data_IF_701514356542
#
_entry.id   IF_701514356542
#
_cell.length_a   1.000
_cell.length_b   1.000
_cell.length_c   1.000
_cell.angle_alpha   90.00
_cell.angle_beta   90.00
_cell.angle_gamma   90.00
#
_symmetry.space_group_name_H-M   'P 1'
#
loop_
_entity.id
_entity.type
_entity.pdbx_description
1 polymer ?
#
# COMPACT_ATOMS: atom_id res chain seq x y z
N UNK A 1 -23.40 5.17 -1.63
CA UNK A 1 -22.46 4.11 -2.05
C UNK A 1 -20.98 4.88 -1.71
N UNK A 2 -20.25 4.67 -1.31
CA UNK A 2 -18.99 4.73 -0.80
C UNK A 2 -18.24 4.87 -2.32
N UNK A 3 -16.97 6.04 -2.74
CA UNK A 3 -15.99 6.33 -3.83
C UNK A 3 -14.94 6.00 -3.67
N UNK A 4 -14.05 5.10 -3.79
CA UNK A 4 -12.90 4.81 -3.17
C UNK A 4 -11.61 4.17 -4.11
N UNK A 5 -10.98 4.97 -4.36
CA UNK A 5 -9.92 5.20 -6.15
C UNK A 5 -9.18 4.08 -4.89
N UNK A 6 -8.75 2.74 -5.40
CA UNK A 6 -7.34 1.47 -4.94
C UNK A 6 -6.60 1.97 -5.64
N UNK A 7 -6.01 2.59 -6.05
CA UNK A 7 -4.73 3.05 -6.42
C UNK A 7 -4.15 4.63 -6.93
N UNK A 8 -3.49 5.20 -6.47
CA UNK A 8 -3.10 6.68 -7.24
C UNK A 8 -1.22 6.66 -6.69
N UNK A 9 -0.90 7.33 -7.74
CA UNK A 9 0.24 8.06 -7.85
C UNK A 9 0.74 8.97 -8.67
N UNK A 10 0.63 10.22 -8.05
CA UNK A 10 0.81 11.36 -9.00
C UNK A 10 1.53 12.66 -8.02
N UNK A 11 2.14 13.28 -8.54
CA UNK A 11 2.50 14.45 -7.47
C UNK A 11 1.42 15.43 -6.87
N UNK A 12 1.32 14.65 -5.60
CA UNK A 12 0.30 15.29 -4.38
C UNK A 12 0.63 17.03 -4.09
N UNK A 13 -0.86 17.00 -4.32
CA UNK A 13 -0.83 18.63 -3.96
C UNK A 13 -2.07 18.98 -3.88
N UNK A 14 -2.44 19.96 -3.00
CA UNK A 14 -3.65 20.70 -2.32
C UNK A 14 -4.33 20.69 -3.50
N UNK A 15 -4.11 21.32 -5.04
CA UNK A 15 -5.02 21.02 -6.00
C UNK A 15 -5.52 19.80 -6.39
N UNK A 16 -4.85 18.61 -5.64
CA UNK A 16 -5.21 17.09 -6.02
C UNK A 16 -6.20 16.68 -4.87
N UNK A 17 -6.22 17.53 -3.72
CA UNK A 17 -6.74 16.93 -2.75
C UNK A 17 -8.05 17.82 -2.77
N UNK A 18 -8.31 18.76 -3.59
CA UNK A 18 -9.74 19.33 -3.85
C UNK A 18 -10.43 19.01 -4.97
N UNK A 19 -9.90 18.71 -5.74
CA UNK A 19 -10.02 18.06 -6.66
C UNK A 19 -10.99 16.35 -6.44
N UNK A 20 -10.34 15.85 -5.63
CA UNK A 20 -11.00 14.53 -5.19
C UNK A 20 -11.89 14.45 -4.13
N UNK A 21 -12.10 16.01 -3.13
CA UNK A 21 -13.32 16.27 -2.80
C UNK A 21 -14.34 16.89 -3.50
N UNK A 22 -13.80 17.67 -4.59
CA UNK A 22 -15.04 17.96 -5.57
C UNK A 22 -15.19 16.49 -6.17
N UNK A 23 -14.76 15.64 -6.82
CA UNK A 23 -15.27 14.59 -7.42
C UNK A 23 -15.60 13.51 -6.05
N UNK A 24 -16.11 14.11 -4.65
CA UNK A 24 -16.20 13.10 -4.07
C UNK A 24 -16.01 11.58 -3.67
N UNK A 25 -14.44 11.26 -3.28
CA UNK A 25 -13.53 10.66 -3.39
C UNK A 25 -13.34 10.48 -2.23
N UNK A 26 -14.01 9.27 -1.20
CA UNK A 26 -14.40 8.88 -0.01
C UNK A 26 -12.97 8.65 0.33
N UNK A 27 -12.26 7.89 -0.24
CA UNK A 27 -11.06 7.16 0.14
C UNK A 27 -10.01 7.13 -1.02
N UNK A 28 -9.03 6.97 -0.47
CA UNK A 28 -7.55 6.54 -1.77
C UNK A 28 -6.65 6.00 -1.15
N UNK A 29 -6.27 4.86 -2.02
CA UNK A 29 -5.00 4.40 -1.39
C UNK A 29 -3.99 4.41 -2.32
N UNK A 30 -2.83 5.66 -1.65
CA UNK A 30 -1.71 6.41 -2.10
C UNK A 30 -0.41 5.13 -2.27
N UNK A 31 0.27 5.25 -3.45
CA UNK A 31 1.73 4.77 -3.49
C UNK A 31 2.39 5.75 -2.78
N UNK A 32 3.40 5.25 -1.81
CA UNK A 32 4.09 5.87 -0.89
C UNK A 32 5.67 5.18 -1.04
N UNK A 33 5.62 4.06 -1.44
CA UNK A 33 6.73 3.51 -2.05
C UNK A 33 6.71 2.44 -3.16
N UNK A 34 7.59 2.81 -4.36
CA UNK A 34 7.65 2.55 -5.84
C UNK A 34 9.45 1.96 -6.00
N UNK A 35 10.19 2.79 -5.80
CA UNK A 35 11.85 2.16 -5.87
C UNK A 35 12.17 2.41 -3.65
N UNK A 36 11.76 3.19 -2.73
CA UNK A 36 12.10 3.80 -2.39
C UNK A 36 12.22 2.82 -1.43
N UNK A 37 13.87 2.52 -0.50
CA UNK A 37 14.05 1.74 0.48
C UNK A 37 13.26 2.27 1.86
N UNK A 38 13.94 1.56 2.71
CA UNK A 38 13.03 1.65 4.28
C UNK A 38 13.24 3.13 4.92
N UNK A 39 14.28 3.68 4.43
CA UNK A 39 14.60 5.24 5.07
C UNK A 39 13.93 6.13 4.63
N UNK A 40 13.44 6.13 2.91
CA UNK A 40 12.96 7.18 2.46
C UNK A 40 11.76 7.14 2.27
N UNK A 41 11.50 5.48 2.52
CA UNK A 41 9.37 5.60 2.95
C UNK A 41 9.23 6.35 4.53
N UNK A 42 9.95 6.35 5.22
CA UNK A 42 9.69 6.83 6.42
C UNK A 42 9.68 8.44 5.63
N UNK A 43 10.67 8.75 5.15
CA UNK A 43 10.52 10.54 4.98
C UNK A 43 9.06 11.15 3.89
N UNK A 44 8.43 9.65 3.22
CA UNK A 44 7.55 10.12 2.46
C UNK A 44 6.04 10.59 3.61
N UNK A 45 6.40 9.29 4.71
CA UNK A 45 5.69 9.09 5.86
C UNK A 45 5.46 10.62 6.13
N UNK A 46 6.71 11.21 6.72
CA UNK A 46 6.80 12.60 7.27
C UNK A 46 6.23 13.56 6.34
N UNK A 47 6.62 13.33 5.17
CA UNK A 47 5.83 14.38 4.74
C UNK A 47 4.80 14.48 4.68
N UNK A 48 3.54 13.06 3.76
CA UNK A 48 2.35 13.34 4.31
C UNK A 48 1.63 13.68 5.77
N UNK A 49 2.39 13.23 7.33
CA UNK A 49 2.07 13.87 7.97
C UNK A 49 1.77 15.33 7.84
N UNK A 50 2.99 16.26 7.10
CA UNK A 50 2.69 17.59 7.05
C UNK A 50 2.33 18.32 6.22
N UNK A 51 1.32 16.94 4.94
CA UNK A 51 -0.26 17.45 4.51
C UNK A 51 -1.45 17.26 5.34
N UNK A 52 -1.70 15.99 6.04
CA UNK A 52 -2.65 16.01 7.11
C UNK A 52 -2.85 17.11 8.08
N UNK A 53 -1.86 17.90 8.45
CA UNK A 53 -1.69 18.39 9.29
C UNK A 53 -2.34 20.48 8.47
N UNK A 54 -1.46 20.72 7.54
CA UNK A 54 -1.66 21.47 6.51
C UNK A 54 -3.34 21.70 5.84
N UNK A 55 -3.88 20.58 5.31
CA UNK A 55 -4.88 20.37 4.66
C UNK A 55 -6.14 19.44 5.50
N UNK A 56 -5.86 19.44 6.68
CA UNK A 56 -6.78 18.57 7.62
C UNK A 56 -8.12 18.68 7.07
N UNK A 57 -8.74 20.00 6.83
CA UNK A 57 -9.99 20.18 6.12
C UNK A 57 -10.57 19.20 5.23
N UNK A 58 -9.45 18.75 4.70
CA UNK A 58 -9.77 18.00 3.26
C UNK A 58 -9.54 16.30 3.06
N UNK A 59 -8.63 16.24 4.05
CA UNK A 59 -8.11 14.79 4.03
C UNK A 59 -7.57 14.13 5.57
N UNK A 60 -7.61 12.88 5.89
CA UNK A 60 -6.26 12.89 7.00
C UNK A 60 -5.93 10.95 6.58
N UNK A 61 -4.89 10.82 7.36
CA UNK A 61 -4.93 9.14 7.68
C UNK A 61 -5.72 7.90 7.66
N UNK A 62 -6.32 6.96 6.86
CA UNK A 62 -7.02 6.26 6.75
C UNK A 62 -6.35 5.05 7.40
N UNK A 63 -6.62 3.73 7.76
CA UNK A 63 -6.09 2.96 8.66
C UNK A 63 -7.35 1.80 8.53
N UNK A 64 -8.42 1.82 8.93
CA UNK A 64 -9.36 1.03 8.08
C UNK A 64 -10.79 1.26 7.80
N UNK A 65 -11.59 0.42 7.34
CA UNK A 65 -13.00 0.59 6.66
C UNK A 65 -13.80 1.75 7.47
N UNK A 66 -13.39 1.94 8.55
CA UNK A 66 -14.30 3.22 9.77
C UNK A 66 -13.97 4.59 8.97
N UNK A 67 -12.59 4.45 8.50
CA UNK A 67 -12.00 6.25 7.88
C UNK A 67 -12.69 6.14 7.00
N UNK A 68 -13.65 5.55 5.95
CA UNK A 68 -13.92 5.51 5.20
C UNK A 68 -15.34 5.84 5.16
N UNK A 69 -16.36 5.69 6.47
CA UNK A 69 -17.73 5.93 6.89
C UNK A 69 -17.44 7.60 7.25
N UNK A 70 -16.18 7.60 8.08
CA UNK A 70 -15.78 8.97 9.11
C UNK A 70 -15.55 10.17 7.42
N UNK A 71 -14.82 9.74 6.42
CA UNK A 71 -14.51 10.72 5.43
C UNK A 71 -15.60 10.72 5.04
N UNK A 72 -16.95 10.21 4.88
CA UNK A 72 -17.65 10.78 3.93
C UNK A 72 -18.72 11.42 4.73
N UNK A 73 -18.61 11.12 5.73
CA UNK A 73 -19.23 11.86 6.95
C UNK A 73 -19.12 13.23 7.15
N UNK A 74 -17.68 13.48 7.25
CA UNK A 74 -17.08 14.84 7.69
C UNK A 74 -16.44 15.23 6.60
N UNK A 75 -17.02 14.72 5.10
CA UNK A 75 -17.05 15.74 3.91
C UNK A 75 -15.44 15.60 3.47
N UNK A 76 -14.20 14.52 3.70
CA UNK A 76 -12.88 14.59 4.18
C UNK A 76 -12.45 13.41 3.13
N UNK A 77 -11.45 13.24 3.04
CA UNK A 77 -11.03 11.81 2.05
C UNK A 77 -9.93 11.26 3.24
N UNK A 78 -10.09 9.71 2.88
CA UNK A 78 -9.14 9.19 4.08
C UNK A 78 -8.02 8.85 2.84
N UNK A 79 -6.93 8.96 3.33
CA UNK A 79 -5.41 8.12 2.70
C UNK A 79 -5.02 7.10 3.36
N UNK A 80 -5.04 6.10 2.26
CA UNK A 80 -4.41 4.91 2.51
C UNK A 80 -3.39 4.85 2.01
N UNK A 81 -2.00 4.31 3.31
CA UNK A 81 -0.74 4.06 2.66
C UNK A 81 -0.57 2.61 1.86
N UNK A 82 0.12 2.82 1.10
CA UNK A 82 0.47 1.42 0.34
C UNK A 82 1.92 1.25 -0.65
N UNK A 83 2.63 0.12 -0.55
CA UNK A 83 3.58 -0.29 -1.55
C UNK A 83 3.08 -0.76 -2.83
N UNK A 84 4.07 -0.31 -3.94
CA UNK A 84 3.75 -0.61 -5.08
C UNK A 84 4.98 -2.12 -4.86
N UNK A 85 6.20 -1.62 -4.42
CA UNK A 85 7.12 -2.64 -4.35
C UNK A 85 7.46 -2.98 -2.83
N UNK A 86 8.41 -4.14 -2.29
CA UNK A 86 8.31 -4.89 -1.13
C UNK A 86 9.46 -3.88 -0.92
N UNK A 87 10.15 -3.23 -2.03
CA UNK A 87 11.73 -2.48 -1.61
C UNK A 87 11.64 -2.15 0.40
N UNK A 88 10.64 -1.25 0.80
CA UNK A 88 10.23 -1.12 2.54
C UNK A 88 10.95 -1.94 3.28
N UNK A 89 10.86 -2.84 3.37
CA UNK A 89 11.13 -4.39 4.08
C UNK A 89 12.74 -4.58 4.07
N UNK A 90 13.01 -4.49 3.09
CA UNK A 90 14.49 -4.85 2.73
C UNK A 90 14.68 -6.47 2.39
N UNK A 91 15.83 -6.78 3.49
CA UNK A 91 15.76 -8.48 3.24
C UNK A 91 15.51 -8.88 4.93
N UNK A 92 14.80 -7.98 5.76
CA UNK A 92 14.19 -7.81 7.05
C UNK A 92 12.63 -8.41 7.07
N UNK A 93 12.26 -9.43 7.66
CA UNK A 93 10.49 -9.75 7.58
C UNK A 93 9.93 -9.05 8.78
N UNK A 94 10.92 -8.50 10.25
CA UNK A 94 10.52 -7.66 11.06
C UNK A 94 9.93 -5.81 10.45
N UNK A 95 10.62 -5.92 9.46
CA UNK A 95 10.18 -4.31 8.97
C UNK A 95 8.66 -4.64 8.82
N UNK A 96 8.02 -5.46 8.06
CA UNK A 96 6.70 -5.61 7.75
C UNK A 96 5.85 -5.27 8.93
N UNK A 97 5.96 -5.44 10.36
CA UNK A 97 5.54 -5.01 11.53
C UNK A 97 5.65 -3.62 11.61
N UNK A 98 6.92 -2.81 11.49
CA UNK A 98 7.14 -1.49 11.12
C UNK A 98 6.75 -0.53 10.84
N UNK A 99 6.74 -1.17 9.33
CA UNK A 99 5.79 -0.55 8.01
C UNK A 99 4.31 -0.64 8.62
N UNK A 100 3.40 -1.56 8.54
CA UNK A 100 2.22 -1.58 9.27
C UNK A 100 2.37 -0.27 10.53
N UNK A 101 2.79 -0.26 11.45
CA UNK A 101 2.85 0.56 12.28
C UNK A 101 2.77 2.35 11.98
N UNK A 102 3.46 2.54 10.81
CA UNK A 102 3.79 3.32 10.57
C UNK A 102 2.76 3.81 9.56
N UNK A 103 1.51 3.17 9.03
CA UNK A 103 0.41 3.29 8.59
C UNK A 103 0.29 2.76 7.24
N UNK A 104 1.09 1.78 6.73
CA UNK A 104 1.43 0.71 5.58
C UNK A 104 0.05 0.00 5.58
N UNK A 105 -1.12 -0.03 4.56
CA UNK A 105 -2.16 -1.28 4.74
C UNK A 105 -2.21 -2.15 3.71
N UNK A 106 -1.46 -1.95 2.73
CA UNK A 106 -1.52 -2.13 1.29
C UNK A 106 0.47 -2.82 0.80
N UNK A 107 0.89 -3.80 0.25
CA UNK A 107 1.70 -3.67 -0.05
C UNK A 107 2.09 -4.65 -0.77
N UNK A 108 2.55 -4.27 -2.51
CA UNK A 108 2.74 -5.48 -3.12
C UNK A 108 3.74 -6.53 -2.79
N UNK A 109 4.03 -7.36 -3.43
CA UNK A 109 5.20 -8.80 -3.17
C UNK A 109 6.26 -8.45 -4.50
N UNK A 110 6.04 -7.46 -5.42
CA UNK A 110 7.21 -7.25 -6.59
C UNK A 110 6.02 -6.32 -7.32
N UNK A 111 7.49 -5.37 -8.37
CA UNK A 111 7.40 -4.57 -8.69
C UNK A 111 8.17 -4.61 -10.41
N UNK A 112 7.05 -5.47 -11.40
CA UNK A 112 7.65 -5.74 -12.90
C UNK A 112 8.60 -6.79 -12.76
N UNK A 113 9.62 -7.14 -11.84
CA UNK A 113 10.87 -7.55 -11.97
C UNK A 113 10.54 -8.63 -10.93
N UNK A 114 11.34 -9.71 -10.61
CA UNK A 114 11.58 -10.41 -9.20
C UNK A 114 12.65 -9.94 -7.97
N UNK A 115 11.67 -9.79 -7.60
CA UNK A 115 11.67 -9.47 -5.61
C UNK A 115 12.73 -10.45 -4.89
N UNK A 116 13.03 -10.01 -3.85
CA UNK A 116 13.34 -11.37 -2.85
C UNK A 116 11.92 -11.98 -2.80
N UNK A 117 10.56 -11.87 -2.77
CA UNK A 117 9.21 -12.54 -2.35
C UNK A 117 8.95 -13.66 -3.63
N UNK A 118 8.81 -12.88 -4.35
CA UNK A 118 8.04 -13.13 -5.71
C UNK A 118 8.71 -12.99 -6.97
N UNK A 119 8.03 -13.93 -8.05
CA UNK A 119 8.28 -13.34 -9.52
C UNK A 119 7.60 -11.59 -10.20
N UNK A 120 7.93 -11.02 -10.84
CA UNK A 120 7.15 -9.80 -11.06
C UNK A 120 6.59 -10.37 -12.76
N UNK A 121 5.41 -9.73 -13.32
CA UNK A 121 5.17 -9.68 -14.31
C UNK A 121 5.95 -9.41 -15.67
N UNK A 122 6.97 -9.39 -15.70
CA UNK A 122 7.93 -8.87 -16.66
C UNK A 122 9.25 -9.85 -16.86
N UNK A 123 9.08 -10.69 -16.12
CA UNK A 123 10.34 -11.98 -15.94
C UNK A 123 9.74 -13.20 -17.12
N UNK A 124 11.00 -13.07 -17.60
CA UNK A 124 10.51 -14.71 -18.37
C UNK A 124 10.27 -15.69 -18.73
N UNK A 125 10.86 -16.28 -16.57
CA UNK A 125 10.27 -17.04 -16.38
C UNK A 125 9.71 -16.89 -14.63
N UNK A 126 8.34 -17.29 -14.53
CA UNK A 126 8.25 -17.36 -12.97
C UNK A 126 8.06 -18.15 -12.28
N UNK A 127 9.18 -18.25 -11.11
CA UNK A 127 9.15 -19.19 -10.40
C UNK A 127 8.46 -19.32 -9.61
N UNK A 128 7.48 -18.96 -9.17
CA UNK A 128 6.52 -18.40 -7.90
C UNK A 128 6.70 -17.64 -6.33
N UNK A 129 6.30 -18.14 -5.36
CA UNK A 129 6.27 -17.47 -4.44
C UNK A 129 7.88 -18.10 -3.61
N UNK A 130 8.25 -17.36 -3.37
CA UNK A 130 10.29 -17.73 -2.49
C UNK A 130 9.91 -17.98 -1.11
N UNK A 131 11.06 -18.46 -0.53
CA UNK A 131 10.97 -19.07 1.07
C UNK A 131 10.60 -17.95 1.74
N UNK A 132 11.48 -16.91 1.01
CA UNK A 132 11.19 -15.72 1.95
C UNK A 132 9.88 -14.90 1.77
N UNK A 133 9.33 -14.90 0.66
CA UNK A 133 7.96 -14.64 0.45
C UNK A 133 6.96 -15.45 1.01
N UNK A 134 7.19 -16.99 1.47
CA UNK A 134 6.41 -16.96 2.43
C UNK A 134 6.25 -17.02 3.93
N UNK A 135 7.37 -16.33 4.41
CA UNK A 135 7.27 -15.48 5.97
C UNK A 135 6.59 -14.69 5.85
N UNK A 136 6.75 -13.87 4.52
CA UNK A 136 6.46 -12.53 4.62
C UNK A 136 4.83 -12.33 4.13
N UNK A 137 4.34 -12.99 3.46
CA UNK A 137 2.63 -13.23 3.56
C UNK A 137 2.15 -14.12 5.01
N UNK A 138 2.80 -14.65 5.66
CA UNK A 138 2.24 -15.13 6.79
C UNK A 138 2.88 -13.91 7.88
N UNK A 139 3.58 -13.27 7.93
CA UNK A 139 3.35 -12.05 8.53
C UNK A 139 2.59 -11.04 8.32
N UNK A 140 2.80 -10.13 6.59
CA UNK A 140 1.30 -9.43 6.32
C UNK A 140 -0.09 -9.82 7.17
N UNK A 141 0.14 -11.29 6.58
CA UNK A 141 -1.33 -12.19 7.96
C UNK A 141 -1.59 -11.66 9.07
N UNK A 142 -0.73 -11.63 9.31
CA UNK A 142 -0.66 -12.22 11.09
C UNK A 142 -0.77 -10.48 11.52
N UNK A 143 -0.15 -9.30 10.93
CA UNK A 143 -0.10 -7.78 11.18
C UNK A 143 -1.55 -7.20 10.50
N UNK A 144 -2.11 -7.69 9.29
CA UNK A 144 -3.40 -7.30 8.33
C UNK A 144 -2.60 -6.62 7.65
N UNK A 145 -1.49 -6.42 7.14
CA UNK A 145 -1.01 -5.87 5.79
C UNK A 145 -1.62 -7.19 4.88
N UNK A 146 -2.24 -6.09 3.56
CA UNK A 146 -3.21 -6.36 2.43
C UNK A 146 -2.00 -6.92 1.74
N UNK A 147 -1.76 -8.18 1.01
CA UNK A 147 -0.99 -8.39 -0.15
C UNK A 147 -2.01 -8.00 -1.74
N UNK A 148 -0.76 -7.36 -2.27
CA UNK A 148 -1.24 -6.98 -3.64
C UNK A 148 -0.58 -7.38 -4.84
N UNK A 149 -1.03 -7.88 -5.68
CA UNK A 149 -0.47 -8.94 -6.99
C UNK A 149 -0.42 -8.49 -8.27
N UNK A 150 -0.57 -7.02 -7.91
CA UNK A 150 -1.14 -6.30 -9.55
C UNK A 150 -0.25 -6.41 -10.27
N UNK A 151 1.61 -6.27 -9.88
CA UNK A 151 2.51 -6.23 -10.68
C UNK A 151 3.81 -7.82 -10.63
N UNK A 152 2.76 -8.98 -10.05
CA UNK A 152 3.20 -9.97 -9.92
C UNK A 152 2.54 -11.01 -10.98
N UNK A 153 4.03 -12.27 -11.56
CA UNK A 153 3.29 -12.87 -12.52
C UNK A 153 2.50 -13.83 -12.04
N UNK A 154 1.81 -14.99 -13.00
CA UNK A 154 0.85 -15.43 -12.61
C UNK A 154 0.82 -16.28 -11.72
N UNK A 155 1.98 -17.62 -11.50
CA UNK A 155 2.18 -18.51 -10.83
C UNK A 155 2.25 -17.90 -9.78
N UNK A 156 3.32 -16.89 -9.49
CA UNK A 156 3.45 -16.11 -8.14
C UNK A 156 1.87 -15.58 -7.46
N UNK A 157 1.23 -15.16 -8.29
CA UNK A 157 0.06 -14.67 -7.91
C UNK A 157 -1.29 -15.79 -7.15
N UNK A 158 -1.17 -16.87 -7.93
CA UNK A 158 -1.68 -18.30 -7.82
C UNK A 158 -1.33 -18.92 -6.42
N UNK A 159 0.11 -18.96 -6.44
CA UNK A 159 1.13 -19.51 -5.03
C UNK A 159 0.90 -18.15 -3.83
N UNK A 160 0.22 -17.15 -3.88
CA UNK A 160 0.01 -16.23 -3.37
C UNK A 160 -1.18 -16.49 -2.46
N UNK A 161 -2.78 -16.91 -3.39
CA UNK A 161 -4.06 -17.07 -3.03
C UNK A 161 -3.84 -18.44 -2.19
N UNK A 162 -2.90 -19.36 -2.60
CA UNK A 162 -3.05 -20.67 -2.00
C UNK A 162 -2.42 -20.17 -0.45
N UNK A 163 -1.46 -19.67 -0.37
CA UNK A 163 -0.63 -19.68 0.55
C UNK A 163 -1.03 -18.50 1.99
N UNK A 164 -2.13 -17.33 1.44
CA UNK A 164 -2.52 -16.56 1.94
C UNK A 164 -3.40 -17.22 3.33
N UNK A 165 -3.65 -16.90 4.45
CA UNK A 165 -4.53 -16.92 5.10
C UNK A 165 -6.21 -15.84 5.11
N UNK A 166 -5.94 -14.62 4.81
CA UNK A 166 -6.62 -14.13 4.05
C UNK A 166 -6.65 -13.32 3.05
N UNK A 167 -7.87 -12.73 2.60
CA UNK A 167 -8.51 -11.88 1.19
C UNK A 167 -6.98 -10.69 0.68
#
# INVERSE_FOLDING_TARGET
MHRIDCLQYCNWSEKIFRQMREGGVDAVHVTIAYHEMFREMVANVEQWNGWFERHSNLIFAGRTGDDVRQARSEGRTAIFFGFQNPSPIEDDIGLVEICHMLGARFMQLTYNNQSLLATGCYESEDTGITRMGRAVIAEMNRVGLVIDMSHSAERSTLDAIEVSSRP
#
